data_IF_270442753773
#
_entry.id   IF_270442753773
#
_cell.length_a   1.000
_cell.length_b   1.000
_cell.length_c   1.000
_cell.angle_alpha   90.00
_cell.angle_beta   90.00
_cell.angle_gamma   90.00
#
_symmetry.space_group_name_H-M   'P 1'
#
loop_
_entity.id
_entity.type
_entity.pdbx_description
1 polymer ?
#
# COMPACT_ATOMS: atom_id res chain seq x y z
N UNK A 1 -20.19 -24.26 -10.00
CA UNK A 1 -19.84 -23.04 -9.20
C UNK A 1 -18.72 -22.50 -9.81
N UNK A 2 -19.17 -20.93 -10.18
CA UNK A 2 -18.45 -20.15 -10.96
C UNK A 2 -16.69 -20.37 -10.27
N UNK A 3 -16.15 -20.55 -10.88
CA UNK A 3 -14.55 -20.53 -11.01
C UNK A 3 -13.90 -19.13 -11.34
N UNK A 4 -13.22 -19.04 -9.37
CA UNK A 4 -12.96 -17.94 -9.27
C UNK A 4 -11.51 -17.75 -9.96
N UNK A 5 -11.28 -16.42 -10.52
CA UNK A 5 -10.41 -16.43 -11.42
C UNK A 5 -9.31 -15.11 -10.75
N UNK A 6 -9.90 -14.06 -10.25
CA UNK A 6 -9.79 -12.81 -9.93
C UNK A 6 -9.74 -13.04 -8.27
N UNK A 7 -9.20 -12.26 -7.58
CA UNK A 7 -9.61 -11.67 -6.11
C UNK A 7 -8.74 -10.61 -5.95
N UNK A 8 -9.92 -9.35 -5.95
CA UNK A 8 -9.23 -8.06 -5.64
C UNK A 8 -9.58 -7.83 -3.95
N UNK A 9 -8.52 -7.47 -3.59
CA UNK A 9 -8.19 -6.74 -2.33
C UNK A 9 -7.82 -5.51 -1.56
N UNK A 10 -8.90 -5.13 -0.95
CA UNK A 10 -8.33 -3.76 -0.33
C UNK A 10 -7.90 -4.18 1.23
N UNK A 11 -7.02 -3.64 1.26
CA UNK A 11 -5.95 -3.23 2.58
C UNK A 11 -6.07 -2.49 3.26
N UNK A 12 -6.56 -2.47 4.86
CA UNK A 12 -6.89 -1.93 5.82
C UNK A 12 -5.74 -2.26 6.78
N UNK A 13 -5.64 -1.37 7.64
CA UNK A 13 -4.36 -1.73 8.95
C UNK A 13 -4.62 -3.16 9.38
N UNK A 14 -6.33 -3.58 9.91
CA UNK A 14 -6.39 -4.75 10.86
C UNK A 14 -7.64 -5.27 9.89
N UNK A 15 -8.50 -5.04 9.30
CA UNK A 15 -9.27 -5.32 8.14
C UNK A 15 -9.08 -5.13 7.36
N UNK A 16 -9.21 -6.24 6.45
CA UNK A 16 -9.27 -6.42 4.66
C UNK A 16 -10.50 -7.06 4.09
N UNK A 17 -10.65 -6.42 2.92
CA UNK A 17 -12.14 -6.64 2.25
C UNK A 17 -11.48 -7.67 0.82
N UNK A 18 -12.11 -8.74 0.91
CA UNK A 18 -11.59 -9.33 -0.64
C UNK A 18 -13.05 -9.49 -1.36
N UNK A 19 -12.87 -9.45 -2.72
CA UNK A 19 -14.04 -9.77 -3.69
C UNK A 19 -13.11 -11.23 -4.49
N UNK A 20 -13.91 -11.74 -4.70
CA UNK A 20 -13.70 -13.09 -5.90
C UNK A 20 -14.79 -12.84 -7.60
N UNK A 21 -13.89 -12.32 -8.71
CA UNK A 21 -14.75 -12.66 -9.45
C UNK A 21 -13.98 -14.03 -10.61
N UNK A 22 -15.26 -14.12 -11.09
CA UNK A 22 -14.57 -14.98 -12.27
C UNK A 22 -14.54 -14.63 -13.93
N UNK A 23 -14.31 -15.91 -14.62
CA UNK A 23 -13.92 -14.57 -16.07
C UNK A 23 -14.62 -13.73 -16.76
N UNK A 24 -15.94 -13.93 -16.08
CA UNK A 24 -16.98 -12.46 -17.07
C UNK A 24 -16.90 -10.98 -16.01
N UNK A 25 -15.76 -11.48 -14.76
CA UNK A 25 -16.18 -10.39 -13.75
C UNK A 25 -17.19 -10.51 -13.20
N UNK A 26 -17.72 -11.16 -12.81
CA UNK A 26 -19.15 -11.64 -11.67
C UNK A 26 -18.84 -11.85 -10.71
N UNK A 27 -19.06 -11.27 -9.49
CA UNK A 27 -18.63 -12.01 -7.87
C UNK A 27 -18.88 -13.41 -7.94
N UNK A 28 -18.19 -14.13 -7.36
CA UNK A 28 -18.10 -15.09 -6.95
C UNK A 28 -18.43 -15.46 -4.98
N UNK A 29 -18.00 -14.20 -4.84
CA UNK A 29 -17.88 -14.38 -2.94
C UNK A 29 -17.19 -12.82 -2.81
N UNK A 30 -17.79 -12.30 -1.78
CA UNK A 30 -17.62 -11.28 -0.61
C UNK A 30 -17.04 -11.61 0.48
N UNK A 31 -15.70 -11.39 1.54
CA UNK A 31 -15.19 -11.56 2.74
C UNK A 31 -14.75 -10.13 3.25
N UNK A 32 -14.90 -9.84 4.32
CA UNK A 32 -14.51 -9.05 5.40
C UNK A 32 -13.64 -9.51 6.32
N UNK A 33 -12.33 -10.06 6.30
CA UNK A 33 -11.31 -10.77 6.83
C UNK A 33 -10.26 -10.59 7.68
N UNK A 34 -10.12 -10.72 9.10
CA UNK A 34 -8.60 -10.36 9.59
C UNK A 34 -7.29 -10.86 8.79
N UNK A 35 -6.19 -10.22 9.41
CA UNK A 35 -4.79 -10.97 8.37
C UNK A 35 -5.10 -12.40 8.78
N UNK A 36 -4.89 -12.71 10.21
CA UNK A 36 -4.81 -14.14 10.17
C UNK A 36 -5.83 -15.07 9.48
N UNK A 37 -7.00 -14.74 9.11
CA UNK A 37 -8.29 -15.43 8.05
C UNK A 37 -7.84 -14.80 6.54
N UNK A 38 -7.55 -13.53 6.11
CA UNK A 38 -6.89 -13.27 4.94
C UNK A 38 -6.03 -14.97 4.73
N UNK A 39 -4.84 -14.78 4.99
CA UNK A 39 -3.24 -15.81 5.04
C UNK A 39 -4.29 -17.24 5.10
N UNK A 40 -5.03 -17.47 5.60
CA UNK A 40 -5.70 -18.81 6.30
C UNK A 40 -6.43 -18.99 4.76
N UNK A 41 -7.17 -18.07 4.28
CA UNK A 41 -8.23 -17.89 2.67
C UNK A 41 -7.19 -18.39 1.81
N UNK A 42 -6.04 -17.40 1.48
CA UNK A 42 -5.45 -18.04 0.36
C UNK A 42 -4.19 -18.93 0.28
N UNK A 43 -3.88 -19.06 1.21
CA UNK A 43 -3.26 -20.65 1.72
C UNK A 43 -3.78 -21.88 1.48
N UNK A 44 -5.17 -22.01 1.40
CA UNK A 44 -6.03 -23.01 0.80
C UNK A 44 -6.54 -23.05 -0.07
N UNK A 45 -6.69 -21.57 -0.98
CA UNK A 45 -7.17 -21.41 -2.00
C UNK A 45 -6.51 -21.75 -3.21
N UNK A 46 -6.90 -22.60 -4.37
CA UNK A 46 -6.03 -22.52 -5.38
C UNK A 46 -5.67 -21.33 -5.89
N UNK A 47 -4.33 -21.79 -6.86
CA UNK A 47 -4.11 -20.53 -7.21
C UNK A 47 -4.89 -19.71 -8.51
N UNK A 48 -4.49 -18.34 -8.03
CA UNK A 48 -5.72 -17.14 -8.91
C UNK A 48 -4.46 -15.74 -8.43
N UNK A 49 -5.02 -14.94 -9.45
CA UNK A 49 -4.42 -13.38 -9.85
C UNK A 49 -5.49 -13.11 -8.67
N UNK A 50 -4.29 -12.57 -8.04
CA UNK A 50 -4.77 -11.54 -6.56
C UNK A 50 -4.08 -10.25 -6.95
N UNK A 51 -5.50 -9.24 -7.15
CA UNK A 51 -4.88 -8.40 -7.36
C UNK A 51 -5.02 -6.88 -6.43
N UNK A 52 -4.68 -6.25 -6.05
CA UNK A 52 -4.41 -4.70 -4.81
C UNK A 52 -3.82 -3.84 -4.90
N UNK A 53 -4.61 -2.68 -4.23
CA UNK A 53 -3.65 -1.21 -4.60
C UNK A 53 -2.24 -1.14 -4.22
N UNK A 54 -1.16 -0.54 -4.74
CA UNK A 54 0.05 -0.58 -4.10
C UNK A 54 0.17 0.69 -3.18
N UNK A 55 -0.33 0.08 -2.09
CA UNK A 55 -0.33 1.24 -0.95
C UNK A 55 0.39 -0.29 0.20
N UNK A 56 0.32 0.95 1.67
CA UNK A 56 0.87 0.13 2.93
C UNK A 56 0.69 -1.33 2.74
N UNK A 57 1.38 -2.25 3.68
CA UNK A 57 1.41 -3.38 3.33
C UNK A 57 1.10 -4.65 2.60
N UNK A 58 0.83 -3.79 1.16
CA UNK A 58 0.81 -4.47 -0.34
C UNK A 58 1.99 -5.23 -0.86
N UNK A 59 3.07 -5.13 -0.51
CA UNK A 59 4.84 -5.52 -1.03
C UNK A 59 4.83 -7.04 0.18
N UNK A 60 4.16 -6.66 1.09
CA UNK A 60 4.37 -7.93 2.27
C UNK A 60 3.58 -8.80 1.53
N UNK A 61 1.92 -8.35 1.44
CA UNK A 61 0.92 -9.60 1.20
C UNK A 61 1.31 -9.79 -0.24
N UNK A 62 1.60 -9.36 -1.22
CA UNK A 62 2.20 -10.16 -2.06
C UNK A 62 3.09 -10.75 -2.08
N UNK A 63 4.34 -10.57 -1.34
CA UNK A 63 5.57 -11.94 -1.22
C UNK A 63 4.51 -12.85 -0.77
N UNK A 64 3.61 -12.91 0.41
CA UNK A 64 3.22 -14.58 1.11
C UNK A 64 2.24 -14.93 0.13
N UNK A 65 1.31 -14.04 -0.97
CA UNK A 65 0.55 -14.77 -2.11
C UNK A 65 1.17 -15.25 -2.87
N UNK A 66 2.44 -14.79 -3.24
CA UNK A 66 3.29 -15.53 -4.27
C UNK A 66 3.99 -16.77 -3.25
N UNK A 67 4.38 -17.02 -1.85
CA UNK A 67 4.85 -18.39 -1.93
C UNK A 67 3.41 -19.45 -1.38
N UNK A 68 1.78 -18.62 -1.75
CA UNK A 68 1.13 -19.56 -1.90
C UNK A 68 1.02 -20.14 -3.16
N UNK A 69 1.66 -19.66 -4.16
CA UNK A 69 1.25 -19.84 -5.55
C UNK A 69 0.43 -18.46 -6.53
N UNK A 70 -0.15 -18.11 -5.73
CA UNK A 70 -0.99 -16.81 -6.87
C UNK A 70 -0.02 -16.30 -7.42
N UNK A 71 -0.84 -15.55 -8.89
CA UNK A 71 -0.26 -14.22 -9.27
C UNK A 71 -0.66 -13.42 -8.67
N UNK A 72 0.40 -12.29 -8.77
CA UNK A 72 0.01 -11.03 -8.12
C UNK A 72 -0.20 -9.65 -8.93
N UNK A 73 -0.69 -9.06 -8.55
CA UNK A 73 -1.00 -7.40 -9.58
C UNK A 73 -0.97 -6.70 -8.60
N UNK A 74 -0.57 -5.53 -8.37
CA UNK A 74 -0.39 -4.49 -7.88
C UNK A 74 -0.42 -3.50 -8.96
N UNK A 75 -1.54 -2.54 -8.21
CA UNK A 75 -1.89 -1.30 -9.18
C UNK A 75 -2.09 0.01 -8.55
N UNK A 76 -1.35 1.29 -9.48
CA UNK A 76 -1.03 2.38 -8.23
C UNK A 76 -2.46 2.64 -8.20
N UNK A 77 -2.85 3.51 -7.42
CA UNK A 77 -4.10 4.14 -6.98
C UNK A 77 -5.01 4.73 -7.83
N UNK A 78 -4.03 5.71 -8.45
CA UNK A 78 -4.36 6.47 -9.44
C UNK A 78 -4.99 5.75 -10.81
N UNK A 79 -5.18 4.07 -10.78
CA UNK A 79 -5.41 3.68 -12.08
C UNK A 79 -6.41 2.74 -11.44
N UNK A 80 -6.76 2.72 -10.28
CA UNK A 80 -8.30 1.77 -9.06
C UNK A 80 -9.35 2.76 -9.34
N UNK A 81 -9.05 3.92 -9.14
CA UNK A 81 -10.00 5.72 -8.81
C UNK A 81 -10.88 5.20 -9.93
N UNK A 82 -10.55 5.77 -11.02
CA UNK A 82 -11.63 5.52 -12.56
C UNK A 82 -12.85 4.17 -12.24
N UNK A 83 -12.24 3.42 -11.49
CA UNK A 83 -13.49 2.28 -11.66
C UNK A 83 -14.00 2.09 -10.62
N UNK A 84 -13.78 2.64 -9.34
CA UNK A 84 -14.94 3.06 -8.10
C UNK A 84 -16.41 3.19 -9.07
N UNK A 85 -17.39 3.04 -8.53
CA UNK A 85 -18.43 3.17 -9.30
C UNK A 85 -19.63 4.30 -8.80
N UNK A 86 -19.53 3.95 -6.85
CA UNK A 86 -19.97 5.08 -5.89
C UNK A 86 -19.20 5.59 -4.76
N UNK A 87 -20.04 6.19 -3.86
CA UNK A 87 -19.43 6.18 -2.60
C UNK A 87 -18.73 5.12 -2.37
N UNK A 88 -17.31 6.06 -1.25
CA UNK A 88 -16.19 5.12 -1.05
C UNK A 88 -16.62 4.01 0.19
N UNK A 89 -16.40 2.79 0.20
CA UNK A 89 -16.88 1.27 0.83
C UNK A 89 -15.53 0.53 0.54
N UNK A 90 -14.56 0.08 1.28
CA UNK A 90 -13.81 -1.13 1.19
C UNK A 90 -14.07 -2.36 0.13
N UNK A 91 -15.52 -2.47 0.46
CA UNK A 91 -15.62 -3.48 -0.75
C UNK A 91 -16.04 -2.90 -1.99
N UNK A 92 -16.48 -1.74 -2.09
CA UNK A 92 -16.02 -1.17 -3.38
C UNK A 92 -14.84 -1.39 -4.14
N UNK A 93 -13.75 -0.56 -3.52
CA UNK A 93 -12.57 -0.68 -3.89
C UNK A 93 -11.98 -1.65 -4.10
N UNK A 94 -12.51 -2.77 -3.44
CA UNK A 94 -11.48 -4.33 -3.82
C UNK A 94 -12.22 -4.59 -5.09
N UNK A 95 -13.45 -4.66 -5.55
CA UNK A 95 -14.22 -4.51 -6.71
C UNK A 95 -13.79 -3.70 -7.76
N UNK A 96 -13.42 -2.72 -7.10
CA UNK A 96 -12.82 -1.66 -8.31
C UNK A 96 -11.64 -2.40 -8.58
N UNK A 97 -10.21 -2.89 -7.71
CA UNK A 97 -9.44 -3.29 -8.10
C UNK A 97 -9.20 -4.76 -8.94
N UNK A 98 -10.22 -5.31 -8.59
CA UNK A 98 -10.50 -6.78 -8.94
C UNK A 98 -11.06 -6.41 -10.61
N UNK A 99 -11.93 -5.27 -11.07
CA UNK A 99 -12.37 -5.20 -12.55
C UNK A 99 -10.93 -4.30 -12.89
N UNK A 100 -10.28 -3.73 -12.50
CA UNK A 100 -9.24 -2.82 -13.16
C UNK A 100 -7.94 -4.07 -13.46
N UNK A 101 -7.81 -5.33 -12.64
CA UNK A 101 -6.50 -5.92 -12.89
C UNK A 101 -7.10 -6.82 -13.99
N UNK A 102 -8.41 -6.81 -14.88
CA UNK A 102 -8.15 -7.55 -15.99
C UNK A 102 -8.10 -6.53 -17.41
N UNK A 103 -8.22 -5.72 -17.04
CA UNK A 103 -7.32 -4.82 -18.15
C UNK A 103 -6.60 -4.91 -19.45
N UNK A 104 -6.41 -5.31 -20.24
CA UNK A 104 -5.45 -5.65 -20.82
C UNK A 104 -4.09 -4.72 -20.93
N UNK A 105 -4.48 -3.23 -21.27
CA UNK A 105 -3.77 -2.19 -21.00
C UNK A 105 -3.04 -2.10 -19.58
N UNK A 106 -3.72 -2.63 -18.82
CA UNK A 106 -3.42 -2.15 -16.99
C UNK A 106 -1.77 -2.12 -17.01
N UNK A 107 -1.19 -1.18 -16.10
CA UNK A 107 0.10 -1.08 -15.32
C UNK A 107 -0.11 -1.35 -14.04
N UNK A 108 0.95 -2.56 -13.84
CA UNK A 108 1.06 -2.69 -12.67
C UNK A 108 2.86 -2.59 -12.36
N UNK A 109 2.72 -2.70 -10.74
CA UNK A 109 3.97 -2.33 -9.48
C UNK A 109 4.05 -3.40 -9.39
N UNK A 110 6.04 -3.90 -9.90
CA UNK A 110 6.61 -4.60 -9.59
C UNK A 110 6.25 -5.27 -7.50
N UNK A 111 6.01 -5.89 -6.90
CA UNK A 111 6.48 -6.26 -5.80
C UNK A 111 7.52 -6.14 -5.27
N UNK A 112 8.21 -5.19 -4.32
CA UNK A 112 9.34 -5.22 -3.65
C UNK A 112 10.34 -6.44 -3.37
N UNK A 113 11.27 -6.67 -3.75
CA UNK A 113 11.90 -7.56 -2.21
C UNK A 113 11.96 -6.53 -1.13
N UNK A 114 12.35 -7.66 0.47
CA UNK A 114 12.31 -7.09 1.70
C UNK A 114 13.82 -5.91 1.53
N UNK A 115 14.82 -6.61 1.39
CA UNK A 115 15.89 -5.69 1.49
C UNK A 115 16.13 -4.74 0.86
N UNK A 116 15.11 -4.31 -0.59
CA UNK A 116 14.63 -2.68 -1.50
C UNK A 116 14.24 -2.21 -0.41
N UNK A 117 13.02 -2.66 0.15
CA UNK A 117 12.10 -2.00 0.94
C UNK A 117 12.93 -1.40 2.37
N UNK A 118 13.58 -2.50 2.86
CA UNK A 118 14.65 -1.89 4.01
C UNK A 118 15.25 -0.87 3.67
N UNK A 119 16.08 -1.01 2.56
CA UNK A 119 17.01 0.57 2.29
C UNK A 119 16.62 1.45 2.05
N UNK A 120 15.10 1.53 0.94
CA UNK A 120 14.16 2.77 1.20
C UNK A 120 13.48 3.15 2.47
N UNK A 121 13.23 2.33 3.27
CA UNK A 121 12.92 3.02 4.62
C UNK A 121 14.26 3.45 5.10
N UNK A 122 15.45 2.80 5.22
CA UNK A 122 16.65 3.95 6.07
C UNK A 122 16.45 5.18 5.23
N UNK A 123 16.36 5.30 4.09
CA UNK A 123 16.45 6.73 3.49
C UNK A 123 15.52 7.78 3.89
N UNK A 124 14.33 6.75 3.61
CA UNK A 124 13.31 7.57 4.46
C UNK A 124 13.19 8.43 5.97
N UNK A 125 13.44 7.25 6.78
CA UNK A 125 13.90 7.63 8.41
C UNK A 125 14.96 8.61 8.73
N UNK A 126 15.99 8.43 7.91
CA UNK A 126 17.40 9.42 7.53
C UNK A 126 16.83 10.78 7.33
N UNK A 127 15.57 10.95 6.29
CA UNK A 127 15.09 12.20 5.70
C UNK A 127 14.36 12.61 6.68
N UNK A 128 13.42 12.03 7.59
CA UNK A 128 12.73 12.43 8.48
C UNK A 128 13.49 13.03 9.70
N UNK A 129 14.58 12.31 10.43
CA UNK A 129 15.10 13.04 11.02
C UNK A 129 16.17 14.23 10.39
N UNK A 130 16.37 14.49 9.68
CA UNK A 130 16.57 15.83 8.74
C UNK A 130 16.06 17.30 8.65
N UNK A 131 14.79 16.49 8.55
CA UNK A 131 13.73 17.50 8.76
C UNK A 131 13.21 17.75 10.29
N UNK A 132 12.81 16.91 10.96
CA UNK A 132 12.62 17.08 12.48
C UNK A 132 14.01 17.93 12.90
N UNK A 133 15.19 18.01 12.59
CA UNK A 133 16.52 18.76 13.04
C UNK A 133 16.32 20.47 12.36
N UNK A 134 16.37 20.22 11.28
CA UNK A 134 16.24 21.39 10.90
C UNK A 134 14.71 22.71 11.36
N UNK A 135 13.34 21.70 11.43
CA UNK A 135 12.58 22.46 12.19
C UNK A 135 12.47 22.47 13.47
N UNK A 136 13.42 21.71 14.49
CA UNK A 136 13.75 22.11 15.74
C UNK A 136 15.00 23.42 15.59
N UNK A 137 15.53 22.98 14.76
CA UNK A 137 16.50 24.79 15.11
C UNK A 137 15.95 25.87 14.68
N UNK A 138 15.27 25.78 13.80
CA UNK A 138 14.53 27.13 13.54
C UNK A 138 13.64 27.49 14.47
N UNK A 139 12.90 26.75 14.83
CA UNK A 139 11.95 26.86 15.94
C UNK A 139 13.60 27.75 17.48
N UNK A 140 13.63 26.78 17.25
CA UNK A 140 14.65 27.55 18.74
C UNK A 140 15.27 28.97 18.18
N UNK A 141 16.34 29.13 16.88
CA UNK A 141 15.92 30.28 16.72
C UNK A 141 14.72 31.30 16.44
N UNK A 142 13.92 30.68 16.25
CA UNK A 142 12.68 32.05 16.20
C UNK A 142 12.25 32.42 17.61
N UNK A 143 12.55 31.50 18.95
CA UNK A 143 12.78 31.48 19.93
C UNK A 143 13.64 32.62 20.21
N UNK A 144 14.63 32.05 19.82
CA UNK A 144 15.83 33.30 20.42
C UNK A 144 15.89 34.74 19.89
N UNK A 145 15.57 34.76 19.11
CA UNK A 145 14.84 36.11 18.14
C UNK A 145 14.33 37.75 18.90
N UNK A 146 13.56 36.68 19.63
CA UNK A 146 12.44 37.32 20.57
C UNK A 146 13.18 38.33 21.86
N UNK A 147 14.70 37.68 22.01
CA UNK A 147 15.61 38.16 23.14
C UNK A 147 16.45 39.16 22.28
N UNK A 148 16.34 38.97 20.93
CA UNK A 148 17.77 40.19 20.12
C UNK A 148 18.94 38.71 19.41
N UNK A 149 19.01 38.13 20.26
CA UNK A 149 19.84 36.60 19.88
C UNK A 149 19.67 36.13 18.01
N UNK A 150 20.31 36.03 16.99
CA UNK A 150 21.17 35.78 15.69
C UNK A 150 21.71 34.51 15.73
N UNK A 151 20.63 32.86 15.69
CA UNK A 151 21.36 32.02 15.11
C UNK A 151 21.71 32.14 13.99
N UNK A 152 23.17 31.31 13.69
CA UNK A 152 23.72 31.16 12.27
C UNK A 152 23.15 30.60 11.65
N UNK A 153 22.98 30.70 10.27
CA UNK A 153 21.94 29.81 9.17
C UNK A 153 22.41 28.38 8.64
N UNK A 154 21.60 27.40 9.25
CA UNK A 154 22.22 25.90 8.43
C UNK A 154 23.06 25.53 9.56
N UNK A 155 22.71 23.53 9.41
CA UNK A 155 23.06 22.60 10.60
C UNK A 155 24.57 22.35 10.84
N UNK A 156 25.98 23.26 9.72
CA UNK A 156 26.82 23.38 9.37
C UNK A 156 27.58 23.68 11.02
N UNK A 157 26.89 25.31 10.80
CA UNK A 157 27.15 26.40 11.83
C UNK A 157 26.73 26.24 12.87
N UNK A 158 25.54 25.85 13.25
CA UNK A 158 24.59 25.57 14.56
C UNK A 158 25.36 24.01 15.52
N UNK A 159 26.46 23.24 14.71
CA UNK A 159 27.30 22.14 15.75
C UNK A 159 28.61 22.12 15.88
N UNK A 160 29.15 23.89 15.56
CA UNK A 160 30.47 23.84 16.47
C UNK A 160 30.30 24.59 17.29
#
# INVERSE_FOLDING_TARGET
>A
MATTTTIGIDLGKSSFHAIGHDLSGKETFRKKLSRTKLLQMLSVHEPVNVAMESCGGSHWLARKCKSYGHTVKLIPAQYVKPYVKTNKNDFIDADAIAEASTRPSMRFTSPKAEEAQVASMVRKVRSSFMKERTACMNRIGAMLLEFGLSLPRGHSHLKK
#
